data_IF_935909384776
#
_entry.id   IF_935909384776
#
_cell.length_a   1.000
_cell.length_b   1.000
_cell.length_c   1.000
_cell.angle_alpha   90.00
_cell.angle_beta   90.00
_cell.angle_gamma   90.00
#
_symmetry.space_group_name_H-M   'P 1'
#
loop_
_entity.id
_entity.type
_entity.pdbx_description
1 polymer ?
#
# COMPACT_ATOMS: atom_id res chain seq x y z
N UNK A 1 -78.01 30.36 45.03
CA UNK A 1 -77.65 29.28 45.37
C UNK A 1 -76.09 29.54 46.41
N UNK A 2 -75.94 29.67 47.82
CA UNK A 2 -75.15 29.22 48.29
C UNK A 2 -73.63 29.14 47.81
N UNK A 3 -72.96 30.20 48.55
CA UNK A 3 -71.75 30.01 49.13
C UNK A 3 -70.46 29.35 49.03
N UNK A 4 -69.24 29.21 49.28
CA UNK A 4 -68.43 30.48 50.36
C UNK A 4 -66.76 30.61 49.58
N UNK A 5 -66.35 31.44 49.47
CA UNK A 5 -64.69 31.96 49.98
C UNK A 5 -63.67 31.16 49.54
N UNK A 6 -62.59 31.44 48.81
CA UNK A 6 -61.31 32.68 49.00
C UNK A 6 -59.88 31.15 49.29
N UNK A 7 -59.12 31.34 48.47
CA UNK A 7 -58.09 32.18 48.99
C UNK A 7 -57.15 32.33 47.67
N UNK A 8 -56.15 33.62 48.05
CA UNK A 8 -55.51 34.26 47.45
C UNK A 8 -53.81 34.10 47.58
N UNK A 9 -53.13 33.62 46.62
CA UNK A 9 -51.35 33.78 47.14
C UNK A 9 -50.81 34.12 45.41
N UNK A 10 -50.83 35.35 45.88
CA UNK A 10 -49.26 36.74 44.97
C UNK A 10 -48.12 36.01 44.64
N UNK A 11 -47.54 35.81 43.79
CA UNK A 11 -46.35 36.46 43.58
C UNK A 11 -46.13 36.31 42.46
N UNK A 12 -45.59 37.69 41.43
CA UNK A 12 -44.36 37.65 40.47
C UNK A 12 -44.18 37.04 39.21
N UNK A 13 -44.76 37.89 37.86
CA UNK A 13 -44.01 37.77 37.08
C UNK A 13 -42.48 38.16 36.92
N UNK A 14 -41.29 38.26 36.14
CA UNK A 14 -39.97 38.56 36.32
C UNK A 14 -39.15 37.80 37.07
N UNK A 15 -38.78 36.64 36.88
CA UNK A 15 -37.11 36.50 36.28
C UNK A 15 -37.17 34.80 35.69
N UNK A 16 -37.72 34.88 34.42
CA UNK A 16 -37.14 33.98 33.26
C UNK A 16 -36.13 34.03 32.51
N UNK A 17 -35.03 34.52 33.41
CA UNK A 17 -33.75 34.92 32.45
C UNK A 17 -32.79 35.07 34.04
N UNK A 18 -31.38 34.62 34.28
CA UNK A 18 -30.63 34.51 35.01
C UNK A 18 -31.06 32.73 35.63
N UNK A 19 -30.97 31.62 35.30
CA UNK A 19 -30.59 30.26 36.12
C UNK A 19 -30.17 29.30 35.09
N UNK A 20 -29.41 29.64 34.27
CA UNK A 20 -28.34 28.63 33.46
C UNK A 20 -27.22 29.21 33.49
N UNK A 21 -26.86 29.02 34.81
CA UNK A 21 -25.47 29.19 35.29
C UNK A 21 -25.10 28.06 36.49
N UNK A 22 -25.13 27.15 36.63
CA UNK A 22 -24.77 26.00 37.86
C UNK A 22 -24.94 25.02 37.61
N UNK A 23 -24.49 24.50 36.87
CA UNK A 23 -24.53 22.51 37.04
C UNK A 23 -23.62 21.99 35.85
N UNK A 24 -22.06 22.83 36.05
CA UNK A 24 -20.78 22.10 36.39
C UNK A 24 -20.32 21.48 37.26
N UNK A 25 -20.82 19.83 37.03
CA UNK A 25 -20.15 18.81 38.21
C UNK A 25 -19.42 18.04 37.05
N UNK A 26 -18.02 18.57 36.64
CA UNK A 26 -16.70 17.88 36.61
C UNK A 26 -16.87 16.16 37.03
N UNK A 27 -16.90 15.86 35.59
CA UNK A 27 -16.34 14.48 34.91
C UNK A 27 -15.07 14.62 34.32
N UNK A 28 -13.80 14.99 34.76
CA UNK A 28 -12.45 14.90 34.69
C UNK A 28 -11.87 13.69 34.35
N UNK A 29 -12.73 12.86 33.20
CA UNK A 29 -11.85 11.58 32.92
C UNK A 29 -10.57 12.36 32.03
N UNK A 30 -9.39 11.73 32.40
CA UNK A 30 -8.05 12.40 32.52
C UNK A 30 -8.23 11.47 30.73
N UNK A 31 -7.96 12.05 30.07
CA UNK A 31 -7.21 11.78 28.89
C UNK A 31 -5.88 11.57 29.17
N UNK A 32 -5.04 10.81 29.35
CA UNK A 32 -4.12 10.70 29.01
C UNK A 32 -4.10 10.82 27.50
N UNK A 33 -2.94 11.56 27.28
CA UNK A 33 -2.62 11.72 25.81
C UNK A 33 -2.02 10.55 25.08
N UNK A 34 -2.45 9.80 25.05
CA UNK A 34 -1.14 8.50 24.62
C UNK A 34 -0.42 9.38 23.36
N UNK A 35 0.43 9.84 23.78
CA UNK A 35 1.91 10.09 23.61
C UNK A 35 2.16 9.41 22.34
N UNK A 36 1.65 9.76 20.91
CA UNK A 36 1.79 9.00 19.28
C UNK A 36 3.49 9.28 19.60
N UNK A 37 4.24 8.23 19.43
CA UNK A 37 5.69 8.84 19.10
C UNK A 37 5.68 9.36 17.78
N UNK A 38 6.26 10.47 17.31
CA UNK A 38 6.65 11.60 16.70
C UNK A 38 7.41 10.99 16.07
N UNK A 39 7.47 10.50 14.95
CA UNK A 39 8.78 9.71 14.29
C UNK A 39 9.11 10.94 13.29
N UNK A 40 10.17 11.74 13.84
CA UNK A 40 11.06 12.26 13.39
C UNK A 40 11.67 11.54 11.93
N UNK A 41 12.02 12.09 10.73
CA UNK A 41 12.48 11.94 9.62
C UNK A 41 14.22 11.67 10.48
N UNK A 42 14.75 10.88 10.84
CA UNK A 42 16.18 10.16 11.09
C UNK A 42 17.15 11.20 10.04
N UNK A 43 18.16 11.52 10.52
CA UNK A 43 19.26 12.36 9.50
C UNK A 43 20.10 11.63 8.85
N UNK A 44 19.91 10.38 9.17
CA UNK A 44 20.08 9.26 8.09
C UNK A 44 19.69 9.10 6.93
N UNK A 45 18.34 9.40 6.86
CA UNK A 45 17.38 9.43 5.99
C UNK A 45 16.99 10.42 5.30
N UNK A 46 17.34 11.74 5.79
CA UNK A 46 16.94 13.32 5.12
C UNK A 46 18.25 13.25 4.35
N UNK A 47 19.38 13.29 3.94
CA UNK A 47 19.92 13.54 2.64
C UNK A 47 20.20 12.67 1.81
N UNK A 48 20.63 13.01 0.83
CA UNK A 48 21.03 12.71 -0.27
C UNK A 48 22.63 12.48 -1.15
N UNK A 49 22.77 11.56 -2.09
CA UNK A 49 24.29 11.55 -2.58
C UNK A 49 23.93 12.49 -4.37
N UNK A 50 24.67 12.73 -4.74
CA UNK A 50 24.81 12.36 -6.12
C UNK A 50 25.54 11.97 -7.22
N UNK A 51 26.21 10.66 -6.68
CA UNK A 51 27.25 9.79 -7.03
C UNK A 51 25.99 8.08 -7.76
N UNK A 52 25.44 8.70 -9.15
CA UNK A 52 24.41 7.79 -9.54
C UNK A 52 24.94 6.14 -9.78
N UNK A 53 26.39 6.49 -10.04
CA UNK A 53 27.16 4.85 -10.38
C UNK A 53 26.96 3.79 -8.49
N UNK A 54 26.39 4.11 -7.64
CA UNK A 54 26.24 3.47 -6.92
C UNK A 54 24.61 2.83 -7.12
N UNK A 55 23.92 1.38 -8.12
CA UNK A 55 23.28 1.15 -7.67
C UNK A 55 22.68 -0.35 -6.82
N UNK A 56 21.45 -0.47 -6.35
CA UNK A 56 21.10 -1.66 -6.05
C UNK A 56 20.89 -2.69 -6.98
N UNK A 57 20.78 -4.13 -6.71
CA UNK A 57 20.34 -4.65 -7.46
C UNK A 57 19.29 -5.46 -7.05
N UNK A 58 18.06 -5.89 -7.69
CA UNK A 58 16.70 -6.03 -7.07
C UNK A 58 16.62 -7.56 -8.42
N UNK A 59 17.49 -7.57 -8.93
CA UNK A 59 17.11 -9.51 -9.82
C UNK A 59 16.96 -10.10 -9.35
N UNK A 60 16.74 -10.99 -7.94
CA UNK A 60 16.32 -11.68 -7.10
C UNK A 60 14.74 -11.51 -6.83
N UNK A 61 14.52 -10.02 -6.45
CA UNK A 61 13.24 -9.65 -6.53
C UNK A 61 12.02 -9.39 -7.81
N UNK A 62 12.98 -9.21 -8.85
CA UNK A 62 12.51 -9.52 -10.22
C UNK A 62 12.26 -11.07 -10.28
N UNK A 63 12.81 -11.57 -10.30
CA UNK A 63 12.82 -13.37 -10.22
C UNK A 63 11.26 -13.63 -9.80
N UNK A 64 11.10 -13.16 -8.59
CA UNK A 64 10.31 -13.59 -7.27
C UNK A 64 8.68 -12.90 -7.89
N UNK A 65 8.89 -11.81 -8.15
CA UNK A 65 7.89 -11.12 -8.43
C UNK A 65 7.12 -11.63 -10.16
N UNK A 66 8.17 -12.06 -11.04
CA UNK A 66 7.64 -12.07 -12.07
C UNK A 66 6.89 -13.68 -12.42
N UNK A 67 7.31 -14.55 -11.38
CA UNK A 67 6.73 -15.95 -10.79
C UNK A 67 5.33 -15.52 -10.33
N UNK A 68 5.34 -14.57 -9.28
CA UNK A 68 4.22 -14.71 -8.08
C UNK A 68 3.40 -13.51 -8.62
N UNK A 69 3.19 -12.46 -9.75
CA UNK A 69 2.46 -11.27 -9.97
C UNK A 69 1.83 -11.63 -11.37
N UNK A 70 0.58 -11.61 -11.63
CA UNK A 70 -0.16 -11.34 -12.68
C UNK A 70 -0.77 -10.08 -13.14
N UNK A 71 -0.01 -10.01 -14.49
CA UNK A 71 -0.45 -8.65 -14.60
C UNK A 71 -1.54 -9.06 -15.75
N UNK A 72 -2.90 -7.94 -15.13
CA UNK A 72 -4.19 -8.33 -15.72
C UNK A 72 -4.19 -7.23 -17.16
N UNK A 73 -2.99 -6.12 -17.04
CA UNK A 73 -3.41 -5.18 -17.78
C UNK A 73 -4.69 -3.67 -17.51
N UNK A 74 -4.13 -3.21 -18.41
CA UNK A 74 -5.08 -1.77 -18.07
C UNK A 74 -6.57 -2.60 -18.39
N UNK A 75 -7.24 -1.46 -17.06
CA UNK A 75 -8.76 -1.46 -17.06
C UNK A 75 -9.75 -1.49 -18.51
N UNK A 76 -10.01 -2.59 -19.12
CA UNK A 76 -11.62 -2.11 -19.67
C UNK A 76 -12.68 -1.57 -19.31
N UNK A 77 -12.81 -1.24 -17.89
CA UNK A 77 -13.76 -1.14 -17.48
C UNK A 77 -14.93 -1.52 -17.36
N UNK A 78 -14.79 -3.11 -17.70
CA UNK A 78 -15.86 -4.08 -17.57
C UNK A 78 -16.48 -4.81 -16.44
N UNK A 79 -17.79 -3.97 -16.17
CA UNK A 79 -18.46 -4.53 -15.11
C UNK A 79 -18.65 -6.83 -15.16
N UNK A 80 -18.25 -7.31 -14.11
CA UNK A 80 -18.66 -8.73 -13.86
C UNK A 80 -20.05 -9.15 -14.22
N UNK A 81 -20.36 -10.12 -15.13
CA UNK A 81 -21.43 -10.28 -15.57
C UNK A 81 -22.34 -11.17 -14.10
N UNK A 82 -23.30 -11.15 -14.18
CA UNK A 82 -23.61 -11.69 -12.79
C UNK A 82 -24.40 -13.34 -13.53
N UNK A 83 -23.74 -14.31 -12.51
CA UNK A 83 -23.64 -15.23 -12.29
C UNK A 83 -25.25 -15.62 -11.91
N UNK A 84 -26.31 -16.43 -12.91
CA UNK A 84 -27.65 -16.82 -12.84
C UNK A 84 -27.33 -18.17 -12.49
N UNK A 85 -27.37 -18.48 -10.78
CA UNK A 85 -26.90 -20.46 -10.38
C UNK A 85 -28.84 -20.10 -10.40
N UNK A 86 -28.86 -21.29 -11.03
CA UNK A 86 -30.43 -21.68 -11.07
C UNK A 86 -30.36 -22.78 -9.25
N UNK A 87 -30.03 -22.73 -8.29
CA UNK A 87 -30.26 -23.67 -7.06
C UNK A 87 -29.23 -23.28 -5.99
N UNK A 88 -29.92 -23.30 -4.95
CA UNK A 88 -28.68 -22.43 -3.62
C UNK A 88 -28.87 -21.27 -3.57
N UNK A 89 -29.93 -20.55 -1.93
CA UNK A 89 -29.59 -18.88 -2.22
C UNK A 89 -28.31 -18.72 -1.61
N UNK A 90 -27.30 -19.08 -1.51
CA UNK A 90 -25.90 -18.66 -1.43
C UNK A 90 -25.15 -18.42 -2.31
N UNK A 91 -24.85 -17.12 -2.37
CA UNK A 91 -24.10 -16.35 -3.64
C UNK A 91 -22.46 -15.71 -2.73
N UNK A 92 -22.04 -15.58 -3.48
CA UNK A 92 -20.36 -15.44 -3.38
C UNK A 92 -20.66 -13.36 -3.26
N UNK A 93 -20.17 -12.88 -2.41
CA UNK A 93 -20.20 -11.87 -2.20
C UNK A 93 -19.36 -10.77 -2.86
N UNK A 94 -19.23 -10.40 -4.13
CA UNK A 94 -17.60 -10.09 -4.75
C UNK A 94 -18.51 -8.65 -5.24
N UNK A 95 -17.62 -7.35 -5.17
CA UNK A 95 -18.05 -6.12 -5.90
C UNK A 95 -17.89 -6.18 -7.42
N UNK A 96 -18.84 -6.44 -8.16
CA UNK A 96 -18.92 -6.36 -9.47
C UNK A 96 -18.11 -5.77 -10.71
N UNK A 97 -18.33 -4.29 -10.21
CA UNK A 97 -17.77 -3.23 -10.68
C UNK A 97 -15.95 -3.59 -10.42
N UNK A 98 -15.50 -3.77 -9.74
CA UNK A 98 -13.92 -4.24 -9.62
C UNK A 98 -13.06 -5.46 -9.59
N UNK A 99 -13.91 -6.75 -9.56
CA UNK A 99 -13.87 -7.86 -9.47
C UNK A 99 -12.92 -8.33 -10.37
N UNK A 100 -12.81 -7.49 -12.20
CA UNK A 100 -12.15 -7.92 -12.79
C UNK A 100 -10.47 -7.26 -13.42
N UNK A 101 -10.56 -6.49 -12.18
CA UNK A 101 -9.57 -5.30 -11.84
C UNK A 101 -8.66 -5.70 -11.30
N UNK A 102 -7.01 -5.27 -10.91
CA UNK A 102 -5.92 -5.28 -10.58
C UNK A 102 -5.20 -6.21 -10.62
N UNK A 103 -4.03 -6.43 -10.69
CA UNK A 103 -2.66 -7.55 -10.56
C UNK A 103 -3.38 -8.39 -9.98
N UNK A 104 -3.05 -9.57 -10.13
CA UNK A 104 -3.11 -10.87 -9.55
C UNK A 104 -1.85 -11.53 -8.78
N UNK A 105 -2.02 -12.06 -7.32
CA UNK A 105 -1.12 -12.82 -7.06
C UNK A 105 -1.53 -14.29 -6.59
N UNK A 106 -0.63 -14.86 -6.66
CA UNK A 106 -0.52 -16.47 -6.48
C UNK A 106 -0.43 -16.91 -4.72
N UNK A 107 -0.90 -16.40 -3.85
CA UNK A 107 -0.34 -16.33 -2.97
C UNK A 107 -0.49 -17.65 -2.30
N UNK A 108 -1.50 -18.80 -2.75
CA UNK A 108 -1.46 -20.07 -2.13
C UNK A 108 -0.44 -20.95 -2.63
N UNK A 109 -0.12 -20.88 -3.76
CA UNK A 109 1.40 -21.34 -4.56
C UNK A 109 2.27 -21.41 -3.48
N UNK A 110 2.37 -19.66 -3.18
CA UNK A 110 3.54 -19.06 -2.21
C UNK A 110 3.60 -19.49 -0.97
N UNK A 111 2.25 -19.72 -0.55
CA UNK A 111 2.33 -20.14 1.32
C UNK A 111 2.69 -22.22 1.07
N UNK A 112 2.36 -22.56 0.49
CA UNK A 112 2.83 -24.03 0.36
C UNK A 112 3.96 -24.20 -0.38
N UNK A 113 5.12 -23.03 -0.86
CA UNK A 113 6.03 -23.66 -1.39
C UNK A 113 7.05 -22.79 -0.57
N UNK A 114 8.68 -23.38 -0.56
CA UNK A 114 9.80 -22.35 -0.18
C UNK A 114 9.84 -21.28 -0.91
N UNK A 115 8.84 -20.74 -1.78
CA UNK A 115 9.01 -19.25 -2.16
C UNK A 115 8.73 -18.25 -1.18
N UNK A 116 7.35 -19.11 0.07
CA UNK A 116 7.49 -17.46 0.98
C UNK A 116 8.80 -17.02 1.64
N UNK A 117 9.79 -18.04 2.12
CA UNK A 117 10.99 -17.45 2.71
C UNK A 117 11.89 -16.67 1.68
N UNK A 118 12.05 -16.82 0.40
CA UNK A 118 12.43 -15.68 -0.67
C UNK A 118 12.06 -14.98 0.18
N UNK A 119 11.29 -13.76 0.17
CA UNK A 119 10.34 -12.64 0.41
C UNK A 119 11.07 -12.08 1.34
N UNK A 120 11.31 -12.99 2.63
CA UNK A 120 11.81 -12.69 4.00
C UNK A 120 13.11 -12.54 4.05
N UNK A 121 13.54 -13.90 2.89
CA UNK A 121 15.49 -13.64 3.19
C UNK A 121 15.77 -12.12 2.59
N UNK A 122 14.86 -11.85 1.19
CA UNK A 122 15.25 -10.68 0.16
C UNK A 122 14.50 -9.43 1.21
N UNK A 123 14.15 -9.49 1.76
CA UNK A 123 13.64 -8.07 3.06
C UNK A 123 14.72 -7.90 3.97
N UNK A 124 15.24 -8.91 4.47
CA UNK A 124 16.32 -8.80 5.37
C UNK A 124 17.68 -8.81 4.87
N UNK A 125 17.98 -8.81 3.31
CA UNK A 125 18.83 -8.49 2.35
C UNK A 125 18.86 -7.08 2.05
N UNK A 126 17.72 -6.79 2.12
CA UNK A 126 17.49 -4.72 1.55
C UNK A 126 17.81 -4.21 3.36
N UNK A 127 17.34 -4.96 4.45
CA UNK A 127 17.56 -4.22 5.32
C UNK A 127 19.11 -4.01 5.71
N UNK A 128 20.34 -4.68 5.12
CA UNK A 128 21.43 -4.58 5.62
C UNK A 128 22.06 -3.67 4.46
N UNK A 129 21.52 -3.41 3.31
CA UNK A 129 21.83 -2.65 2.27
C UNK A 129 22.62 -1.08 3.11
N UNK A 130 22.20 -0.67 4.27
CA UNK A 130 22.28 0.76 4.57
C UNK A 130 23.91 0.26 5.44
N UNK A 131 24.27 -1.02 5.83
CA UNK A 131 25.29 -0.89 6.76
C UNK A 131 26.27 -1.19 5.49
N UNK A 132 26.11 -1.56 4.20
CA UNK A 132 27.35 -1.72 2.77
C UNK A 132 27.86 -0.21 2.48
N UNK A 133 26.40 0.72 2.40
CA UNK A 133 26.14 1.89 1.87
C UNK A 133 24.85 2.65 2.68
N UNK A 134 25.61 3.70 3.69
CA UNK A 134 24.64 4.55 3.66
C UNK A 134 23.53 5.62 3.20
N UNK A 135 22.39 5.06 3.09
CA UNK A 135 21.34 6.07 2.29
C UNK A 135 21.85 7.32 1.63
N UNK A 136 22.28 7.73 2.38
CA UNK A 136 22.45 9.09 2.10
C UNK A 136 23.53 9.49 1.13
N UNK A 137 24.56 8.60 0.45
CA UNK A 137 25.32 8.58 -0.66
C UNK A 137 24.57 7.74 -1.96
N UNK A 138 23.61 7.38 -1.53
CA UNK A 138 22.66 6.89 -2.65
C UNK A 138 21.73 8.75 -3.45
N UNK A 139 21.82 8.41 -4.68
CA UNK A 139 20.75 9.47 -4.95
C UNK A 139 19.31 9.43 -4.95
N UNK A 140 18.66 10.20 -4.84
CA UNK A 140 17.23 10.51 -4.36
C UNK A 140 16.06 9.28 -4.81
N UNK A 141 16.59 9.17 -6.26
CA UNK A 141 16.11 7.81 -7.40
C UNK A 141 16.05 6.71 -6.51
N UNK A 142 17.57 6.25 -6.23
CA UNK A 142 17.90 5.17 -5.69
C UNK A 142 17.36 4.87 -4.45
N UNK A 143 17.22 6.20 -3.65
CA UNK A 143 16.69 5.39 -2.35
C UNK A 143 14.85 5.46 -2.02
N UNK A 144 14.28 6.30 -2.92
CA UNK A 144 12.71 5.73 -3.54
C UNK A 144 12.57 4.38 -3.95
N UNK A 145 13.36 4.22 -4.92
CA UNK A 145 13.49 2.46 -5.39
C UNK A 145 13.55 1.37 -4.62
N UNK A 146 14.37 1.81 -3.44
CA UNK A 146 14.73 0.74 -2.09
C UNK A 146 13.53 0.90 -0.89
N UNK A 147 13.25 2.03 -0.73
CA UNK A 147 12.28 1.81 0.46
C UNK A 147 11.04 1.91 -0.28
N UNK A 148 10.45 1.81 -1.66
CA UNK A 148 9.20 1.55 -2.16
C UNK A 148 9.67 -0.61 -2.38
N UNK A 149 10.69 -0.71 -3.08
CA UNK A 149 10.79 -2.41 -2.92
C UNK A 149 10.97 -2.80 -1.41
N UNK A 150 11.57 -2.45 -0.57
CA UNK A 150 11.30 -2.69 0.72
C UNK A 150 10.21 -3.24 1.43
N UNK A 151 8.75 -1.77 1.16
CA UNK A 151 7.98 -1.58 1.69
C UNK A 151 7.30 -2.95 1.03
N UNK A 152 7.03 -3.35 -0.52
CA UNK A 152 6.27 -3.89 -1.07
C UNK A 152 6.81 -5.87 -0.84
N UNK A 153 7.88 -5.67 -0.61
CA UNK A 153 8.45 -7.28 0.20
C UNK A 153 7.99 -7.47 1.39
N UNK A 154 8.10 -6.52 2.22
CA UNK A 154 7.67 -6.57 3.79
C UNK A 154 6.19 -7.05 3.50
N UNK A 155 5.12 -5.92 2.68
CA UNK A 155 3.83 -5.90 3.19
C UNK A 155 3.37 -7.66 2.28
N UNK A 156 4.07 -8.04 1.06
CA UNK A 156 4.00 -9.45 0.76
C UNK A 156 4.67 -10.40 1.73
N UNK A 157 5.29 -10.51 2.82
CA UNK A 157 5.78 -11.67 3.62
C UNK A 157 4.40 -11.15 4.92
N UNK A 158 4.07 -9.83 5.14
CA UNK A 158 3.10 -10.26 6.14
C UNK A 158 1.74 -10.55 5.70
N UNK A 159 1.56 -10.54 4.06
CA UNK A 159 -0.28 -11.09 3.59
C UNK A 159 0.31 -12.33 3.65
N UNK A 160 1.37 -13.31 3.43
CA UNK A 160 1.51 -14.27 3.35
C UNK A 160 1.50 -15.24 4.45
N UNK A 161 2.09 -14.83 5.99
CA UNK A 161 2.03 -14.97 6.99
C UNK A 161 0.03 -14.98 7.37
N UNK A 162 -0.65 -13.75 7.03
CA UNK A 162 -1.74 -13.93 7.73
C UNK A 162 -2.78 -14.92 6.56
N UNK A 163 -2.51 -15.33 5.30
CA UNK A 163 -2.99 -16.27 4.22
C UNK A 163 -3.42 -17.63 5.01
N UNK A 164 -5.06 -17.82 4.81
CA UNK A 164 -5.94 -17.36 3.82
C UNK A 164 -6.55 -16.90 4.25
N UNK A 165 -6.43 -15.12 3.73
CA UNK A 165 -7.57 -13.80 4.07
C UNK A 165 -8.33 -13.53 2.76
N UNK A 166 -9.58 -13.59 3.03
CA UNK A 166 -10.52 -12.90 1.31
C UNK A 166 -10.29 -11.39 1.49
N UNK A 167 -10.71 -10.67 2.66
CA UNK A 167 -10.66 -9.59 2.79
C UNK A 167 -9.79 -8.88 4.31
N UNK A 168 -9.00 -8.26 3.92
CA UNK A 168 -7.85 -7.99 4.60
C UNK A 168 -8.54 -5.97 5.14
N UNK A 169 -9.48 -6.05 5.25
CA UNK A 169 -9.88 -4.68 5.98
C UNK A 169 -9.70 -4.70 7.79
N UNK A 170 -9.80 -5.39 8.40
CA UNK A 170 -9.46 -5.84 9.99
C UNK A 170 -7.79 -6.03 9.65
N UNK A 171 -7.41 -6.53 8.51
CA UNK A 171 -5.85 -6.92 8.80
C UNK A 171 -5.11 -5.51 8.62
N UNK A 172 -5.67 -4.36 7.86
CA UNK A 172 -4.68 -3.27 7.35
C UNK A 172 -5.65 -1.85 8.07
N UNK A 173 -6.52 -2.15 8.72
CA UNK A 173 -6.96 -1.05 8.85
C UNK A 173 -7.51 -1.09 10.60
N UNK A 174 -7.06 -0.44 11.55
CA UNK A 174 -7.43 -0.15 12.81
C UNK A 174 -6.20 -0.25 13.48
N UNK A 175 -5.97 0.25 15.03
CA UNK A 175 -4.76 -0.14 15.97
C UNK A 175 -3.92 -1.05 15.86
N UNK A 176 -4.39 -2.40 15.31
CA UNK A 176 -3.90 -3.64 15.56
C UNK A 176 -3.80 -4.40 14.25
N UNK A 177 -3.57 -2.67 13.06
CA UNK A 177 -3.09 -3.38 11.73
C UNK A 177 -1.73 -3.38 11.78
N UNK A 178 -1.79 -4.67 10.61
CA UNK A 178 -0.22 -4.83 10.58
C UNK A 178 0.76 -3.82 10.03
N UNK A 179 0.15 -2.97 9.47
CA UNK A 179 1.28 -1.82 9.10
C UNK A 179 1.47 -0.85 10.08
N UNK A 180 1.17 -1.28 11.03
CA UNK A 180 1.78 -0.51 12.68
C UNK A 180 2.80 -1.24 13.38
N UNK A 181 2.74 -2.47 12.50
CA UNK A 181 4.01 -3.51 13.50
C UNK A 181 5.47 -3.10 13.07
N UNK A 182 5.81 -3.04 14.03
CA UNK A 182 7.61 -2.51 13.73
C UNK A 182 8.41 -3.24 14.15
N UNK A 183 8.53 -4.02 12.76
CA UNK A 183 9.54 -5.71 12.42
C UNK A 183 10.33 -5.73 11.49
N UNK A 184 10.67 -4.33 10.79
CA UNK A 184 11.84 -3.41 9.74
C UNK A 184 13.00 -3.07 10.74
N UNK A 185 14.19 -3.75 10.14
CA UNK A 185 15.33 -2.81 10.95
C UNK A 185 16.10 -2.21 9.73
N UNK A 186 15.92 -0.84 9.74
CA UNK A 186 16.95 -0.41 8.71
C UNK A 186 18.08 0.64 9.79
N UNK A 187 19.55 0.66 9.93
CA UNK A 187 20.23 1.44 9.86
C UNK A 187 19.90 1.85 11.86
N UNK A 188 19.58 0.73 12.30
CA UNK A 188 19.34 0.62 13.88
C UNK A 188 17.82 1.51 13.82
N UNK A 189 17.51 1.36 12.99
CA UNK A 189 15.84 1.98 13.67
C UNK A 189 14.62 0.59 13.25
N UNK A 190 14.36 0.53 14.54
CA UNK A 190 12.76 -0.28 13.97
C UNK A 190 11.39 0.28 13.80
N UNK A 191 11.17 0.10 12.15
CA UNK A 191 10.43 0.87 11.31
C UNK A 191 9.27 -0.14 11.27
N UNK A 192 8.27 0.42 11.05
CA UNK A 192 6.48 -0.11 10.68
C UNK A 192 6.66 0.32 9.10
N UNK A 193 5.65 -0.32 8.60
CA UNK A 193 5.18 -0.30 7.08
C UNK A 193 4.65 1.26 6.81
N UNK A 194 4.05 1.98 8.09
CA UNK A 194 3.31 3.08 7.88
C UNK A 194 4.69 4.25 7.94
N UNK A 195 5.42 3.43 8.87
CA UNK A 195 6.88 4.46 9.25
C UNK A 195 7.45 4.50 7.70
N UNK A 196 7.54 3.36 6.69
CA UNK A 196 8.40 3.82 5.59
C UNK A 196 7.23 4.65 4.87
N UNK A 197 5.84 4.43 4.49
CA UNK A 197 5.22 5.09 3.74
C UNK A 197 4.68 6.50 4.07
N UNK A 198 4.35 6.59 5.03
CA UNK A 198 3.81 7.97 5.73
C UNK A 198 5.07 9.00 6.27
N UNK A 199 6.33 8.78 7.00
CA UNK A 199 7.11 8.93 7.91
C UNK A 199 8.17 9.53 6.93
N UNK A 200 8.48 8.37 6.23
CA UNK A 200 10.04 8.52 5.41
C UNK A 200 9.35 8.90 4.12
N UNK A 201 8.42 8.26 2.93
CA UNK A 201 8.89 8.60 1.95
C UNK A 201 7.10 9.33 1.60
N UNK A 202 6.69 9.76 2.13
CA UNK A 202 5.49 10.96 1.91
C UNK A 202 6.60 12.27 2.19
N UNK A 203 6.86 12.54 3.38
CA UNK A 203 7.68 13.06 4.20
C UNK A 203 8.81 14.05 2.82
N UNK A 204 9.53 12.83 2.64
CA UNK A 204 10.85 13.50 1.52
C UNK A 204 10.30 13.41 0.02
N UNK A 205 10.17 12.34 -0.55
CA UNK A 205 9.56 12.62 -1.64
C UNK A 205 7.89 13.51 -1.80
N UNK A 206 7.07 13.23 -1.21
CA UNK A 206 5.70 14.10 -1.18
C UNK A 206 5.55 14.61 -2.40
N UNK A 207 6.75 15.48 -2.53
CA UNK A 207 6.35 16.48 -3.79
C UNK A 207 5.67 16.15 -4.88
N UNK A 208 5.96 15.14 -5.33
CA UNK A 208 5.79 14.26 -6.13
C UNK A 208 4.38 13.16 -5.87
N UNK A 209 3.45 13.85 -6.10
CA UNK A 209 2.09 12.71 -5.49
C UNK A 209 2.79 11.51 -5.98
N UNK A 210 2.54 11.41 -7.26
CA UNK A 210 2.45 9.90 -7.64
C UNK A 210 4.20 8.44 -6.92
N UNK A 211 4.55 9.08 -6.24
CA UNK A 211 4.79 8.25 -4.91
C UNK A 211 3.74 7.02 -4.31
N UNK A 212 2.68 7.64 -3.87
CA UNK A 212 1.74 7.01 -3.83
C UNK A 212 1.45 5.56 -4.42
N UNK A 213 1.53 5.56 -5.59
CA UNK A 213 1.32 4.14 -6.33
C UNK A 213 1.82 3.51 -6.79
N UNK A 214 3.58 3.65 -5.76
CA UNK A 214 4.48 2.59 -5.35
C UNK A 214 4.18 1.42 -4.33
N UNK A 215 2.88 2.04 -3.40
CA UNK A 215 2.31 1.18 -2.15
C UNK A 215 1.59 0.06 -2.30
N UNK A 216 1.77 -1.20 -2.64
CA UNK A 216 0.90 -2.39 -2.74
C UNK A 216 0.52 -2.58 -1.34
N UNK A 217 -1.22 -2.84 -1.10
CA UNK A 217 -1.39 -3.23 0.26
C UNK A 217 -2.01 -4.98 0.23
N UNK A 218 -1.86 -5.24 -1.10
CA UNK A 218 -2.82 -6.78 -1.35
C UNK A 218 -4.23 -7.13 -1.11
N UNK A 219 -4.59 -5.51 -1.64
CA UNK A 219 -6.44 -5.64 -2.03
C UNK A 219 -6.36 -5.39 -3.47
N UNK A 220 -7.86 -5.52 -3.86
CA UNK A 220 -8.07 -4.41 -5.17
C UNK A 220 -7.99 -3.61 -4.82
N UNK A 221 -8.69 -2.65 -4.25
CA UNK A 221 -9.01 -1.32 -4.02
C UNK A 221 -7.59 -0.44 -3.83
N UNK A 222 -6.54 -1.24 -3.85
CA UNK A 222 -5.12 -0.37 -3.89
C UNK A 222 -4.28 -0.93 -5.05
N UNK A 223 -3.18 0.42 -5.47
CA UNK A 223 -2.55 0.16 -6.85
C UNK A 223 -1.72 -0.83 -6.93
N UNK A 224 -1.36 -1.25 -8.61
CA UNK A 224 -0.68 -2.47 -8.24
C UNK A 224 0.33 -2.84 -8.07
N UNK A 225 0.94 -4.28 -7.94
CA UNK A 225 2.09 -5.02 -7.59
C UNK A 225 2.41 -5.19 -9.01
N UNK A 226 3.86 -4.54 -9.12
CA UNK A 226 4.64 -4.64 -10.69
C UNK A 226 5.08 -5.98 -10.32
N UNK A 227 5.08 -6.61 -11.74
CA UNK A 227 5.99 -7.98 -11.88
C UNK A 227 7.70 -7.77 -12.05
N UNK A 228 7.76 -6.58 -11.81
CA UNK A 228 9.34 -6.29 -11.95
C UNK A 228 9.37 -4.90 -10.10
N UNK A 229 10.90 -5.05 -10.21
CA UNK A 229 11.00 -3.87 -9.23
C UNK A 229 11.34 -2.82 -9.25
N UNK A 230 11.16 -1.57 -8.52
CA UNK A 230 11.17 -0.41 -8.45
C UNK A 230 12.95 -0.28 -8.82
N UNK A 231 13.30 0.52 -9.54
CA UNK A 231 15.13 1.07 -10.42
C UNK A 231 15.16 2.25 -10.62
N UNK A 232 16.13 2.92 -9.79
CA UNK A 232 16.29 4.66 -9.81
C UNK A 232 15.95 4.96 -11.58
N UNK A 233 16.67 4.37 -12.35
CA UNK A 233 16.62 5.10 -13.77
C UNK A 233 15.21 5.32 -14.28
N UNK A 234 14.09 4.24 -13.74
CA UNK A 234 12.76 3.95 -14.18
C UNK A 234 11.91 4.19 -12.91
N UNK A 235 11.92 4.80 -11.78
CA UNK A 235 11.03 4.40 -10.52
C UNK A 235 10.07 5.92 -10.74
N UNK A 236 10.13 6.70 -11.57
CA UNK A 236 9.18 7.69 -11.74
C UNK A 236 8.35 7.10 -12.90
N UNK A 237 8.47 6.78 -13.52
CA UNK A 237 7.71 6.04 -15.33
C UNK A 237 7.20 5.00 -14.94
N UNK A 238 7.74 4.09 -13.58
CA UNK A 238 7.12 3.10 -13.25
C UNK A 238 6.02 3.35 -12.10
N UNK A 239 6.19 4.27 -11.17
CA UNK A 239 4.99 5.12 -10.21
C UNK A 239 4.13 5.92 -11.44
N UNK A 240 4.35 6.59 -12.75
CA UNK A 240 3.61 7.13 -13.31
C UNK A 240 2.65 5.67 -14.18
N UNK A 241 3.00 4.77 -15.04
CA UNK A 241 2.56 3.65 -15.43
C UNK A 241 1.53 2.94 -14.27
N UNK A 242 1.68 2.85 -13.04
CA UNK A 242 1.16 2.80 -11.81
C UNK A 242 -0.24 3.51 -11.87
N UNK A 243 0.13 4.65 -11.67
CA UNK A 243 -0.87 5.95 -11.96
C UNK A 243 -1.96 6.22 -13.33
N UNK A 244 -1.25 5.60 -13.94
CA UNK A 244 -2.09 6.12 -15.16
C UNK A 244 -2.68 4.41 -14.79
N UNK A 245 -2.79 3.35 -14.55
CA UNK A 245 -3.17 2.00 -14.56
C UNK A 245 -4.61 2.20 -13.12
N UNK A 246 -4.52 2.58 -12.45
CA UNK A 246 -5.17 3.09 -10.83
C UNK A 246 -6.07 3.89 -11.18
N UNK A 247 -5.65 5.11 -11.75
CA UNK A 247 -6.83 6.36 -11.94
C UNK A 247 -7.85 5.92 -13.05
N UNK A 248 -7.20 4.89 -14.30
CA UNK A 248 -8.60 4.47 -15.48
C UNK A 248 -9.04 3.36 -14.77
N UNK A 249 -8.73 2.64 -13.53
CA UNK A 249 -9.63 1.62 -13.16
C UNK A 249 -10.75 2.09 -12.60
N UNK A 250 -11.95 0.70 -12.75
CA UNK A 250 -12.86 1.21 -11.81
C UNK A 250 -12.85 1.09 -10.33
N UNK A 251 -12.01 0.41 -9.71
CA UNK A 251 -10.96 0.41 -8.40
C UNK A 251 -10.37 1.95 -7.86
N UNK A 252 -10.14 2.45 -9.15
CA UNK A 252 -9.54 4.06 -8.66
C UNK A 252 -10.41 4.86 -8.65
N UNK A 253 -10.96 5.36 -9.78
CA UNK A 253 -12.27 6.50 -10.19
C UNK A 253 -13.29 5.95 -11.01
N UNK A 254 -14.50 6.49 -10.63
CA UNK A 254 -15.91 6.15 -10.85
C UNK A 254 -16.78 7.58 -11.25
N UNK A 255 -17.04 7.42 -12.38
CA UNK A 255 -18.02 9.11 -12.64
C UNK A 255 -19.75 8.23 -12.16
N UNK A 256 -20.49 8.67 -11.62
CA UNK A 256 -21.66 7.91 -11.29
C UNK A 256 -22.68 9.07 -10.68
N UNK A 257 -23.84 9.77 -11.73
CA UNK A 257 -24.55 10.79 -11.39
C UNK A 257 -24.33 12.08 -10.75
N UNK A 258 -22.97 12.49 -11.63
CA UNK A 258 -22.42 13.69 -11.77
C UNK A 258 -21.85 13.65 -9.99
N UNK A 259 -20.91 12.77 -10.03
CA UNK A 259 -20.60 12.72 -8.36
C UNK A 259 -19.13 11.92 -8.94
N UNK A 260 -18.20 12.39 -8.44
CA UNK A 260 -16.76 11.72 -9.09
C UNK A 260 -16.40 10.79 -7.34
N UNK A 261 -16.72 9.67 -7.47
CA UNK A 261 -16.52 8.76 -6.35
C UNK A 261 -15.35 7.87 -6.57
N UNK A 262 -13.95 7.87 -5.87
CA UNK A 262 -12.89 7.85 -5.85
C UNK A 262 -12.26 6.91 -4.64
N UNK A 263 -11.48 6.20 -4.80
CA UNK A 263 -10.94 5.03 -4.18
C UNK A 263 -10.89 5.68 -2.54
N UNK A 264 -10.97 4.53 -1.34
CA UNK A 264 -10.23 4.98 0.07
C UNK A 264 -9.10 5.07 -0.19
N UNK A 265 -8.39 4.54 -0.70
CA UNK A 265 -6.91 4.79 -1.18
C UNK A 265 -6.24 5.92 -0.91
N UNK A 266 -6.52 7.24 -1.76
CA UNK A 266 -6.31 8.24 -2.17
C UNK A 266 -6.67 9.38 -0.13
N UNK A 267 -7.37 8.45 0.70
CA UNK A 267 -7.76 8.81 2.14
C UNK A 267 -6.69 8.85 2.80
N UNK A 268 -5.55 7.62 2.48
CA UNK A 268 -4.26 7.15 3.12
C UNK A 268 -3.53 8.14 2.92
N UNK A 269 -3.53 8.49 1.28
CA UNK A 269 -2.73 9.52 0.68
C UNK A 269 -3.10 11.45 0.91
N UNK A 270 -3.67 11.74 1.87
CA UNK A 270 -3.98 12.36 1.78
C UNK A 270 -3.29 13.90 2.36
N UNK A 271 -2.13 12.90 3.03
CA UNK A 271 -0.61 14.30 3.48
C UNK A 271 0.03 14.43 1.68
N UNK A 272 -0.26 14.38 1.01
CA UNK A 272 0.54 14.67 -0.23
C UNK A 272 -0.79 16.27 -0.76
N UNK A 273 -1.57 15.86 -0.13
CA UNK A 273 -2.88 17.06 -0.66
C UNK A 273 -3.28 18.23 -0.02
N UNK A 274 -2.17 19.51 0.19
CA UNK A 274 -2.59 20.18 0.83
C UNK A 274 -4.18 20.56 1.05
N UNK A 275 -5.15 21.07 -0.41
CA UNK A 275 -6.33 20.92 -0.50
C UNK A 275 -6.69 19.75 -1.23
N UNK A 276 -7.31 18.51 -0.46
CA UNK A 276 -7.23 17.36 -0.89
C UNK A 276 -8.49 17.62 -2.03
N UNK A 277 -9.63 17.95 -1.67
CA UNK A 277 -10.63 18.31 -3.06
C UNK A 277 -9.57 18.14 -4.63
N UNK A 278 -8.98 20.18 -4.52
CA UNK A 278 -8.78 20.50 -5.54
C UNK A 278 -7.28 20.32 -6.07
N UNK A 279 -6.34 19.41 -4.87
CA UNK A 279 -5.20 18.90 -5.51
C UNK A 279 -5.41 17.42 -6.14
N UNK A 280 -6.66 16.84 -5.31
CA UNK A 280 -6.64 15.40 -5.85
C UNK A 280 -7.38 15.82 -7.37
N UNK A 281 -8.07 16.14 -7.73
CA UNK A 281 -8.64 16.71 -8.54
C UNK A 281 -8.17 16.57 -10.22
N UNK A 282 -7.23 17.75 -9.62
CA UNK A 282 -6.19 17.95 -10.77
C UNK A 282 -5.69 17.14 -10.94
N UNK A 283 -5.00 16.41 -9.93
CA UNK A 283 -3.83 14.59 -9.90
C UNK A 283 -4.71 14.12 -10.98
N UNK A 284 -5.94 13.51 -10.66
CA UNK A 284 -6.44 12.30 -11.61
C UNK A 284 -7.01 13.20 -12.66
N UNK A 285 -7.11 14.37 -13.02
CA UNK A 285 -7.50 14.87 -14.46
C UNK A 285 -6.07 15.03 -15.28
N UNK A 286 -4.64 14.86 -14.43
CA UNK A 286 -3.38 14.43 -15.53
C UNK A 286 -3.12 13.33 -15.75
N UNK A 287 -3.79 11.98 -15.23
CA UNK A 287 -3.78 10.61 -15.35
C UNK A 287 -4.64 9.84 -15.76
N UNK A 288 -6.03 10.65 -16.03
CA UNK A 288 -6.88 10.40 -16.78
C UNK A 288 -7.15 9.86 -18.37
N UNK A 289 -7.52 8.99 -19.02
CA UNK A 289 -7.11 8.58 -20.26
C UNK A 289 -8.54 9.64 -20.96
N UNK A 290 -8.61 10.13 -22.29
CA UNK A 290 -9.57 10.71 -22.24
C UNK A 290 -11.12 10.34 -22.67
N UNK A 291 -11.30 8.75 -22.46
CA UNK A 291 -12.64 8.13 -22.14
C UNK A 291 -13.39 8.57 -20.99
N UNK A 292 -12.69 9.11 -19.82
CA UNK A 292 -13.28 9.46 -18.72
C UNK A 292 -12.77 11.06 -18.59
N UNK A 293 -11.80 11.36 -18.85
CA UNK A 293 -11.54 13.02 -18.48
C UNK A 293 -12.16 14.04 -18.28
N UNK A 294 -13.58 14.04 -19.71
CA UNK A 294 -14.52 15.21 -19.91
C UNK A 294 -15.74 14.77 -18.28
N UNK A 295 -15.85 13.13 -18.17
CA UNK A 295 -16.51 13.05 -17.19
C UNK A 295 -15.94 13.13 -15.84
N UNK A 296 -15.02 13.30 -15.39
CA UNK A 296 -14.50 14.00 -14.29
C UNK A 296 -14.32 15.53 -14.31
N UNK A 297 -14.37 16.10 -15.71
CA UNK A 297 -14.26 17.42 -15.30
C UNK A 297 -15.95 18.00 -14.88
N UNK A 298 -16.69 17.52 -15.77
CA UNK A 298 -18.21 17.76 -15.64
C UNK A 298 -18.68 17.45 -13.83
N UNK A 299 -17.71 16.74 -13.40
CA UNK A 299 -18.34 16.25 -11.70
C UNK A 299 -18.62 17.38 -10.53
N UNK A 300 -19.58 17.45 -9.90
CA UNK A 300 -20.04 18.19 -9.30
C UNK A 300 -19.81 18.37 -7.66
N UNK A 301 -19.16 16.88 -7.72
CA UNK A 301 -18.41 16.55 -6.32
C UNK A 301 -17.72 15.61 -6.06
N UNK A 302 -16.68 15.56 -5.27
CA UNK A 302 -15.65 14.12 -5.13
C UNK A 302 -16.10 13.51 -4.09
N UNK A 303 -16.25 12.12 -3.91
CA UNK A 303 -16.57 11.31 -2.97
C UNK A 303 -15.83 10.39 -2.75
N UNK A 304 -14.99 10.30 -1.34
CA UNK A 304 -14.67 8.71 -1.24
C UNK A 304 -15.35 7.45 -0.66
N UNK A 305 -15.93 6.70 -1.65
CA UNK A 305 -16.73 5.95 -2.31
C UNK A 305 -16.41 3.94 -2.44
N UNK A 306 -15.45 3.93 -3.18
CA UNK A 306 -14.79 2.99 -3.52
C UNK A 306 -14.14 2.69 -2.60
N UNK A 307 -14.82 1.42 -2.32
CA UNK A 307 -13.36 0.44 -1.33
C UNK A 307 -13.73 -1.14 -1.85
N UNK A 308 -12.61 -1.38 -2.40
CA UNK A 308 -12.61 -3.42 -2.43
C UNK A 308 -11.26 -3.64 -1.46
N UNK A 309 -11.66 -4.03 -0.35
CA UNK A 309 -10.44 -4.86 0.36
C UNK A 309 -10.52 -6.17 -0.20
N UNK A 310 -10.91 -6.94 -0.74
CA UNK A 310 -10.68 -8.48 -1.28
C UNK A 310 -9.40 -8.42 -1.55
N UNK A 311 -9.06 -9.63 -1.52
CA UNK A 311 -7.20 -9.78 -1.46
C UNK A 311 -7.21 -10.17 -2.92
N UNK A 312 -5.91 -9.58 -3.79
CA UNK A 312 -5.73 -9.83 -5.17
C UNK A 312 -5.17 -11.60 -5.00
N UNK A 313 -5.70 -12.26 -4.67
CA UNK A 313 -5.65 -13.93 -4.84
C UNK A 313 -6.07 -14.24 -6.19
N UNK A 314 -5.53 -15.15 -7.21
CA UNK A 314 -6.16 -15.65 -8.59
C UNK A 314 -7.46 -16.84 -7.92
N UNK A 315 -7.40 -17.36 -6.67
CA UNK A 315 -8.17 -18.58 -6.87
C UNK A 315 -9.55 -17.67 -5.90
N UNK A 316 -8.99 -16.68 -5.24
CA UNK A 316 -10.17 -15.73 -4.32
C UNK A 316 -10.40 -16.35 -3.26
N UNK A 317 -9.38 -17.10 -2.55
CA UNK A 317 -10.04 -17.69 -1.48
C UNK A 317 -11.72 -18.25 -1.23
N UNK A 318 -12.56 -18.29 -2.12
CA UNK A 318 -13.80 -18.92 -2.61
C UNK A 318 -13.90 -20.09 -1.78
N UNK A 319 -15.23 -20.01 -1.04
CA UNK A 319 -16.05 -21.59 -0.81
C UNK A 319 -16.76 -21.72 -1.49
N UNK A 320 -16.38 -22.18 -2.87
CA UNK A 320 -17.49 -23.04 -3.80
C UNK A 320 -18.63 -23.77 -2.66
N UNK A 321 -19.85 -23.19 -3.10
CA UNK A 321 -21.19 -23.23 -2.39
C UNK A 321 -21.93 -24.30 -3.54
N UNK A 322 -21.98 -25.29 -3.46
CA UNK A 322 -22.64 -26.29 -4.33
C UNK A 322 -22.41 -27.15 -5.60
N UNK A 323 -21.30 -27.39 -5.36
CA UNK A 323 -20.46 -29.05 -6.21
C UNK A 323 -21.81 -29.82 -5.64
N UNK A 324 -22.71 -29.87 -6.08
CA UNK A 324 -23.96 -30.89 -6.61
C UNK A 324 -23.88 -31.56 -7.73
N UNK A 325 -23.07 -32.80 -8.46
CA UNK A 325 -23.34 -32.86 -9.33
C UNK A 325 -24.77 -32.56 -10.01
N UNK A 326 -25.26 -31.91 -10.68
CA UNK A 326 -26.48 -31.55 -11.63
C UNK A 326 -26.89 -32.63 -12.26
N UNK A 327 -28.00 -33.65 -11.59
CA UNK A 327 -28.64 -35.03 -12.40
C UNK A 327 -29.29 -34.56 -13.61
N UNK A 328 -29.88 -33.94 -13.61
CA UNK A 328 -30.80 -33.36 -14.78
C UNK A 328 -30.42 -33.26 -16.00
N UNK A 329 -30.82 -33.54 -16.78
CA UNK A 329 -30.96 -33.43 -18.83
C UNK A 329 -30.70 -32.08 -19.02
N UNK A 330 -31.31 -31.48 -18.61
CA UNK A 330 -31.45 -29.47 -19.27
C UNK A 330 -29.86 -29.16 -18.22
N UNK A 331 -29.63 -29.52 -17.43
CA UNK A 331 -28.25 -28.68 -17.12
C UNK A 331 -26.88 -29.20 -17.49
N UNK A 332 -27.31 -30.81 -17.98
CA UNK A 332 -26.27 -30.96 -18.36
C UNK A 332 -26.23 -31.05 -19.79
N UNK A 333 -27.29 -30.46 -20.69
CA UNK A 333 -26.69 -29.56 -22.19
C UNK A 333 -26.57 -27.79 -22.45
N UNK A 334 -26.08 -27.60 -20.98
CA UNK A 334 -25.20 -26.49 -21.24
C UNK A 334 -24.11 -26.68 -20.44
N UNK A 335 -23.83 -27.35 -19.28
CA UNK A 335 -22.69 -27.98 -18.84
C UNK A 335 -21.51 -28.44 -20.16
N UNK A 336 -21.14 -27.90 -20.82
CA UNK A 336 -19.88 -27.82 -21.69
C UNK A 336 -19.01 -27.68 -20.13
N UNK A 337 -18.00 -28.52 -20.30
CA UNK A 337 -17.21 -28.77 -19.23
C UNK A 337 -16.18 -27.61 -18.76
N UNK A 338 -16.51 -27.62 -17.85
CA UNK A 338 -15.20 -26.63 -17.46
C UNK A 338 -14.25 -27.46 -16.89
N UNK A 339 -13.92 -28.06 -17.86
CA UNK A 339 -12.00 -28.66 -17.86
C UNK A 339 -11.31 -27.38 -17.48
N UNK A 340 -11.34 -27.31 -16.10
CA UNK A 340 -10.14 -26.34 -15.52
C UNK A 340 -8.55 -26.64 -16.32
N UNK A 341 -8.78 -27.09 -17.22
CA UNK A 341 -7.31 -27.04 -17.72
C UNK A 341 -6.87 -25.19 -18.15
N UNK A 342 -6.76 -24.57 -17.39
CA UNK A 342 -6.87 -23.00 -17.33
C UNK A 342 -5.13 -23.35 -17.94
N UNK A 343 -5.01 -22.95 -19.24
CA UNK A 343 -3.73 -23.02 -20.17
C UNK A 343 -2.97 -22.21 -19.74
N UNK A 344 -1.49 -22.33 -19.14
CA UNK A 344 -0.96 -21.78 -18.28
C UNK A 344 -0.62 -21.47 -16.91
N UNK A 345 -0.60 -22.60 -16.20
CA UNK A 345 0.25 -23.28 -14.78
C UNK A 345 0.81 -24.44 -15.19
N UNK A 346 2.06 -23.82 -16.25
CA UNK A 346 2.88 -24.26 -16.05
C UNK A 346 3.56 -25.48 -14.57
N UNK A 347 3.49 -26.71 -14.55
CA UNK A 347 3.56 -27.01 -13.30
C UNK A 347 5.19 -26.56 -13.16
N UNK A 348 5.37 -25.72 -12.38
CA UNK A 348 6.52 -24.99 -12.01
C UNK A 348 7.53 -25.98 -11.17
N UNK A 349 8.92 -26.07 -11.88
CA UNK A 349 9.51 -27.27 -11.31
C UNK A 349 10.03 -26.55 -9.98
N UNK A 350 9.48 -26.96 -9.14
CA UNK A 350 10.23 -26.26 -7.85
C UNK A 350 11.26 -26.71 -7.19
N UNK A 351 11.78 -27.78 -7.60
CA UNK A 351 13.47 -28.16 -7.27
C UNK A 351 14.09 -27.15 -7.54
N UNK A 352 13.99 -26.41 -9.26
CA UNK A 352 14.72 -25.55 -9.70
C UNK A 352 15.10 -24.04 -8.32
N UNK A 353 13.89 -23.86 -7.94
CA UNK A 353 13.14 -22.85 -7.23
C UNK A 353 14.36 -22.68 -6.26
N UNK A 354 14.68 -24.54 -5.15
CA UNK A 354 15.34 -24.37 -4.40
C UNK A 354 16.95 -24.32 -4.10
N UNK A 355 17.30 -25.08 -5.44
CA UNK A 355 18.28 -24.30 -5.87
C UNK A 355 18.78 -23.01 -6.35
N UNK A 356 17.54 -22.29 -6.92
CA UNK A 356 18.34 -20.93 -7.12
C UNK A 356 17.97 -20.31 -5.53
N UNK A 357 16.99 -20.23 -4.60
CA UNK A 357 16.75 -19.75 -3.23
C UNK A 357 18.32 -19.71 -2.13
N UNK A 358 18.64 -21.11 -2.69
CA UNK A 358 19.85 -21.66 -1.81
C UNK A 358 21.30 -21.19 -2.61
N UNK A 359 21.19 -20.84 -3.88
CA UNK A 359 22.41 -20.58 -4.74
C UNK A 359 22.40 -18.60 -4.37
N UNK A 360 21.10 -18.04 -5.01
CA UNK A 360 21.51 -16.37 -5.22
C UNK A 360 21.32 -15.72 -3.28
N UNK A 361 20.68 -16.55 -3.07
CA UNK A 361 19.61 -15.60 -1.92
C UNK A 361 20.69 -15.93 -0.64
N UNK A 362 22.07 -16.99 -0.12
CA UNK A 362 23.02 -16.66 0.81
C UNK A 362 24.08 -16.01 0.52
N UNK A 363 24.20 -14.85 1.19
CA UNK A 363 25.30 -13.84 1.66
C UNK A 363 25.89 -12.95 0.80
N UNK A 364 25.42 -12.80 -0.38
CA UNK A 364 25.90 -11.69 -1.64
C UNK A 364 25.75 -10.61 -1.46
N UNK A 365 26.58 -9.61 -1.53
CA UNK A 365 26.65 -8.33 -1.85
C UNK A 365 25.37 -7.81 -2.51
N UNK A 366 24.23 -6.54 -2.49
CA UNK A 366 23.55 -6.29 -3.84
C UNK A 366 24.07 -5.19 -4.40
N UNK A 367 25.74 -5.03 -4.65
CA UNK A 367 26.32 -4.27 -4.83
C UNK A 367 26.98 -5.12 -6.22
N UNK A 368 27.34 -4.27 -7.75
CA UNK A 368 28.22 -5.53 -8.46
C UNK A 368 29.58 -5.52 -8.07
N UNK A 369 30.27 -6.09 -8.01
CA UNK A 369 31.68 -6.68 -8.04
C UNK A 369 32.41 -4.43 -8.54
N UNK A 370 32.38 -4.06 -9.44
CA UNK A 370 32.48 -3.04 -10.00
C UNK A 370 31.95 -2.10 -8.91
N UNK A 371 30.77 -2.57 -8.29
CA UNK A 371 30.50 -1.06 -7.79
C UNK A 371 30.80 -0.92 -6.46
N UNK A 372 31.32 -2.29 -5.69
CA UNK A 372 31.76 -2.48 -4.26
C UNK A 372 33.45 -1.90 -4.34
N UNK A 373 34.37 -2.41 -5.62
CA UNK A 373 35.55 -1.83 -5.65
C UNK A 373 35.29 -0.07 -5.76
N UNK A 374 34.24 0.62 -6.22
CA UNK A 374 34.20 2.38 -6.58
C UNK A 374 33.79 2.55 -4.57
N UNK A 375 32.69 2.11 -4.05
CA UNK A 375 32.55 2.26 -2.79
C UNK A 375 33.84 1.73 -1.70
N UNK A 376 34.75 0.93 -1.87
CA UNK A 376 35.99 0.85 -1.27
C UNK A 376 36.75 1.87 -1.66
N UNK A 377 37.41 2.49 -2.64
CA UNK A 377 37.50 3.64 -3.06
C UNK A 377 37.42 4.96 -2.36
N UNK A 378 36.16 4.88 -2.59
CA UNK A 378 35.56 6.56 -1.97
C UNK A 378 35.47 6.20 -0.31
N UNK A 379 35.02 5.17 0.09
CA UNK A 379 35.72 4.91 1.60
C UNK A 379 37.10 4.64 2.20
N UNK A 380 38.35 4.57 1.08
CA UNK A 380 39.19 5.41 1.55
C UNK A 380 39.79 6.54 1.36
N UNK A 381 39.22 7.31 0.51
CA UNK A 381 39.17 8.81 0.38
C UNK A 381 38.85 9.28 1.21
N UNK A 382 37.04 9.05 1.93
CA UNK A 382 37.04 9.94 2.97
C UNK A 382 37.64 9.85 4.18
N UNK A 383 38.70 8.44 4.72
CA UNK A 383 39.38 7.74 5.57
C UNK A 383 40.50 8.89 5.32
N UNK A 384 41.22 8.95 4.44
CA UNK A 384 42.45 9.66 4.13
C UNK A 384 42.54 11.57 4.37
N UNK A 385 40.99 11.39 3.62
CA UNK A 385 40.68 13.40 4.04
C UNK A 385 40.44 13.12 5.66
N UNK A 386 39.77 12.65 6.21
CA UNK A 386 39.43 12.59 7.98
C UNK A 386 40.46 12.44 8.46
N UNK A 387 42.11 11.79 8.12
CA UNK A 387 42.72 11.82 8.77
C UNK A 387 43.88 13.34 8.48
N UNK A 388 43.73 13.99 7.58
CA UNK A 388 44.50 15.02 7.04
C UNK A 388 44.24 16.19 7.62
N UNK A 389 43.46 16.16 8.64
CA UNK A 389 43.07 17.93 9.05
C UNK A 389 43.71 18.07 10.22
N UNK A 390 44.84 18.54 10.53
CA UNK A 390 45.63 19.16 12.25
C UNK A 390 45.50 20.18 11.02
N UNK A 391 44.50 21.26 12.48
CA UNK A 391 44.65 22.35 12.37
C UNK A 391 45.60 22.80 13.13
N UNK A 392 47.09 23.53 12.32
CA UNK A 392 47.99 24.22 13.38
C UNK A 392 47.74 25.11 13.12
N UNK A 393 46.96 25.84 14.83
CA UNK A 393 46.55 26.67 15.14
C UNK A 393 48.19 27.99 15.54
N UNK A 394 47.91 29.07 14.34
CA UNK A 394 49.41 29.78 14.48
C UNK A 394 49.14 30.54 15.86
N UNK A 395 50.12 30.64 16.83
CA UNK A 395 50.64 31.26 17.72
C UNK A 395 49.74 32.56 17.99
N UNK A 396 48.94 33.08 18.22
CA UNK A 396 48.59 34.99 18.92
C UNK A 396 49.61 35.21 19.14
N UNK A 397 50.03 36.53 18.64
CA UNK A 397 51.22 37.31 18.91
C UNK A 397 50.67 37.97 20.18
#
# INVERSE_FOLDING_TARGET
MIEIQTSAIKINKNKGLIMIKCLLLIIAIIFIPVKAEEFSLPEEFSDFGLNRDISISYEDLDQLLELTVIDMGLSDRTILKPIVGNGTRLRSNRDRDTALEANRFYFEEVVKSDIKLGFKVIRQSLEKVPEEVPLNALTLDEQLAYWLNLYNTAIIEKLIEHYPVRNAKKLLEGENSILNDKFINVSGHTLSLNNIQHDIVFKKFGNKKIVMYGFYQGIIGSPNLRNEAYTADKVYKQLSGNAEEFVNSNRGVQVKRNRLNVSIFYDQAKILFPDFENDLLKHILNYSDSSINSQVEDSEELILAIEDWNVTDIYGTERSFGEGNATNKAALLNAVAANSNVPGAGAMNLSFLSDMLSSKVSSQSRFSPAVLDKINKLRLKKKINSSSVKIKDLPTK
#
